data_IF_955611049205
#
_entry.id   IF_955611049205
#
_cell.length_a   1.000
_cell.length_b   1.000
_cell.length_c   1.000
_cell.angle_alpha   90.00
_cell.angle_beta   90.00
_cell.angle_gamma   90.00
#
_symmetry.space_group_name_H-M   'P 1'
#
loop_
_entity.id
_entity.type
_entity.pdbx_description
1 polymer ?
#
# COMPACT_ATOMS: atom_id res chain seq x y z
N UNK A 1 -17.91 10.81 7.70
CA UNK A 1 -17.18 10.68 8.80
C UNK A 1 -15.61 10.95 8.20
N UNK A 2 -14.67 10.87 9.69
CA UNK A 2 -13.48 11.24 9.63
C UNK A 2 -12.61 10.52 9.02
N UNK A 3 -11.56 10.50 8.41
CA UNK A 3 -10.61 9.34 8.12
C UNK A 3 -10.03 9.08 9.23
N UNK A 4 -9.54 9.31 10.17
CA UNK A 4 -9.35 8.72 11.14
C UNK A 4 -10.55 7.95 11.72
N UNK A 5 -11.89 8.33 12.05
CA UNK A 5 -12.67 7.49 12.64
C UNK A 5 -12.69 5.96 11.91
N UNK A 6 -12.73 6.18 10.24
CA UNK A 6 -12.67 4.75 9.68
C UNK A 6 -11.75 4.25 9.74
N UNK A 7 -10.16 4.83 9.63
CA UNK A 7 -9.17 3.52 10.24
C UNK A 7 -9.23 3.09 11.39
N UNK A 8 -9.64 3.68 12.51
CA UNK A 8 -9.77 2.83 13.79
C UNK A 8 -10.79 1.79 13.44
N UNK A 9 -11.68 1.93 12.75
CA UNK A 9 -13.10 1.13 12.39
C UNK A 9 -12.64 -0.53 11.85
N UNK A 10 -11.56 0.08 10.62
CA UNK A 10 -10.83 -0.91 10.00
C UNK A 10 -10.06 -1.80 11.25
N UNK A 11 -9.07 -0.69 11.96
CA UNK A 11 -8.37 -1.39 12.46
C UNK A 11 -8.80 -2.57 13.74
N UNK A 12 -9.92 -1.94 14.25
CA UNK A 12 -10.65 -3.02 15.41
C UNK A 12 -11.12 -3.71 14.64
N UNK A 13 -11.71 -4.17 13.39
CA UNK A 13 -12.88 -5.18 12.73
C UNK A 13 -11.35 -6.22 12.12
N UNK A 14 -9.94 -5.78 11.87
CA UNK A 14 -9.33 -6.58 11.76
C UNK A 14 -8.49 -7.54 12.89
N UNK A 15 -8.53 -6.97 13.90
CA UNK A 15 -7.70 -7.46 14.92
C UNK A 15 -8.41 -7.73 16.43
N UNK A 16 -9.94 -7.72 16.22
CA UNK A 16 -10.72 -8.12 17.55
C UNK A 16 -10.79 -6.88 18.06
N UNK A 17 -11.31 -6.58 19.11
CA UNK A 17 -12.07 -5.38 19.69
C UNK A 17 -11.05 -5.59 20.83
N UNK A 18 -10.26 -6.53 21.50
CA UNK A 18 -9.57 -6.88 22.89
C UNK A 18 -7.86 -6.38 22.45
N UNK A 19 -7.47 -6.82 21.15
CA UNK A 19 -5.85 -6.26 20.68
C UNK A 19 -6.48 -4.84 20.46
N UNK A 20 -7.15 -4.24 20.21
CA UNK A 20 -7.91 -2.91 19.65
C UNK A 20 -7.98 -2.04 20.57
N UNK A 21 -8.23 -2.66 21.91
CA UNK A 21 -8.44 -1.46 23.09
C UNK A 21 -6.98 -1.36 23.98
N UNK A 22 -5.70 -2.31 23.74
CA UNK A 22 -4.42 -2.53 24.12
C UNK A 22 -3.85 -0.98 23.00
N UNK A 23 -3.88 -1.15 22.23
CA UNK A 23 -3.70 -0.47 20.99
C UNK A 23 -4.19 1.22 20.79
N UNK A 24 -5.07 0.78 21.13
CA UNK A 24 -6.07 2.10 21.32
C UNK A 24 -5.92 3.33 22.26
N UNK A 25 -5.25 2.54 23.79
CA UNK A 25 -4.66 3.24 24.73
C UNK A 25 -3.34 3.61 24.28
N UNK A 26 -2.47 2.67 24.06
CA UNK A 26 -1.25 2.97 23.83
C UNK A 26 -0.98 4.51 22.50
N UNK A 27 -2.39 4.43 21.89
CA UNK A 27 -2.03 5.00 20.60
C UNK A 27 -2.71 6.62 20.64
N UNK A 28 -3.10 6.73 21.92
CA UNK A 28 -4.12 8.18 22.18
C UNK A 28 -3.58 9.37 21.78
N UNK A 29 -4.60 10.23 21.37
CA UNK A 29 -4.08 11.22 20.76
C UNK A 29 -3.37 11.73 19.37
N UNK A 30 -2.82 10.14 19.05
CA UNK A 30 -2.47 9.75 17.51
C UNK A 30 -2.97 9.96 16.40
N UNK A 31 -2.79 10.35 15.21
CA UNK A 31 -3.80 9.99 14.30
C UNK A 31 -2.91 8.76 13.04
N UNK A 32 -3.92 7.72 13.17
CA UNK A 32 -3.87 6.46 12.52
C UNK A 32 -3.76 6.70 11.03
N UNK A 33 -2.78 6.80 10.12
CA UNK A 33 -2.80 6.31 9.25
C UNK A 33 -2.64 5.07 8.46
N UNK A 34 -3.29 4.48 7.95
CA UNK A 34 -3.03 3.27 7.53
C UNK A 34 -1.88 3.44 5.81
N UNK A 35 -0.73 2.95 5.76
CA UNK A 35 0.19 3.16 4.88
C UNK A 35 -1.23 2.73 3.55
N UNK A 36 -0.95 3.75 2.30
CA UNK A 36 -2.27 3.47 1.37
C UNK A 36 -2.26 2.28 1.09
N UNK A 37 -3.41 2.11 1.26
CA UNK A 37 -4.20 0.74 1.05
C UNK A 37 -4.11 0.88 -0.97
N UNK A 38 -3.92 1.78 -1.51
CA UNK A 38 -4.13 2.34 -2.66
C UNK A 38 -2.89 2.03 -3.22
N UNK A 39 -1.75 2.02 -2.58
CA UNK A 39 -0.78 1.58 -3.33
C UNK A 39 -0.40 -0.19 -3.21
N UNK A 40 -1.55 -0.73 -3.71
CA UNK A 40 -1.63 -2.59 -3.37
C UNK A 40 -0.87 -2.72 -2.27
N UNK A 41 -1.11 -2.81 -1.57
CA UNK A 41 0.00 -3.26 0.21
C UNK A 41 1.32 -2.79 0.00
N UNK A 42 1.71 -1.72 -0.48
CA UNK A 42 3.17 -1.35 -0.63
C UNK A 42 3.29 -0.25 0.88
N UNK A 43 4.19 -0.46 1.20
CA UNK A 43 4.89 0.63 2.58
C UNK A 43 5.00 1.95 2.59
N UNK A 44 5.65 2.55 0.98
CA UNK A 44 6.01 3.77 0.00
C UNK A 44 6.30 3.15 -0.95
N UNK A 45 6.59 4.63 -1.98
CA UNK A 45 6.76 4.37 -3.62
C UNK A 45 7.80 3.98 -3.74
N UNK A 46 8.59 4.05 -2.84
CA UNK A 46 9.96 3.58 -3.59
C UNK A 46 10.00 2.14 -3.48
N UNK A 47 9.40 1.31 -2.23
CA UNK A 47 9.28 -0.29 -1.93
C UNK A 47 8.71 -0.60 -3.54
N UNK A 48 7.32 0.17 -3.67
CA UNK A 48 6.41 -0.23 -4.94
C UNK A 48 7.20 -0.29 -6.09
N UNK A 49 8.11 0.93 -6.52
CA UNK A 49 8.61 0.63 -8.04
C UNK A 49 9.76 -0.06 -7.64
N UNK A 50 10.56 -0.20 -6.26
CA UNK A 50 11.74 -1.46 -6.62
C UNK A 50 11.12 -2.83 -6.89
N UNK A 51 9.79 -3.49 -6.44
CA UNK A 51 8.97 -4.78 -6.53
C UNK A 51 8.59 -4.61 -8.06
N UNK A 52 8.06 -3.41 -8.85
CA UNK A 52 7.87 -3.12 -10.25
C UNK A 52 8.96 -3.47 -10.98
N UNK A 53 9.92 -2.69 -10.58
CA UNK A 53 11.83 -3.18 -11.41
C UNK A 53 12.22 -4.50 -11.35
N UNK A 54 11.92 -5.31 -9.97
CA UNK A 54 12.26 -6.02 -9.73
C UNK A 54 11.35 -7.73 -11.13
N UNK A 55 10.29 -7.55 -11.12
CA UNK A 55 9.36 -8.13 -11.66
C UNK A 55 9.82 -7.71 -13.49
N UNK A 56 10.09 -6.44 -13.82
CA UNK A 56 10.07 -6.02 -14.97
C UNK A 56 11.90 -6.94 -15.18
N UNK A 57 12.71 -6.93 -15.02
CA UNK A 57 14.38 -7.27 -15.00
C UNK A 57 13.83 -9.08 -15.07
N UNK A 58 12.86 -9.65 -13.99
CA UNK A 58 12.65 -11.38 -14.22
C UNK A 58 11.94 -11.30 -15.61
N UNK A 59 11.68 -10.08 -16.52
CA UNK A 59 11.47 -10.64 -17.54
C UNK A 59 9.14 -10.73 -17.93
N UNK A 60 8.50 -10.22 -16.66
CA UNK A 60 6.97 -10.19 -16.67
C UNK A 60 6.83 -9.38 -17.79
N UNK A 61 5.78 -9.50 -18.47
CA UNK A 61 4.88 -9.25 -19.09
C UNK A 61 4.40 -7.99 -19.09
N UNK A 62 4.56 -6.85 -19.62
CA UNK A 62 3.07 -5.86 -19.75
C UNK A 62 2.34 -5.93 -19.06
N UNK A 63 0.99 -7.04 -19.66
CA UNK A 63 0.20 -7.43 -19.28
C UNK A 63 0.06 -8.17 -17.36
N UNK A 64 0.93 -8.84 -17.23
CA UNK A 64 1.97 -9.35 -15.77
C UNK A 64 1.56 -8.11 -15.16
N UNK A 65 2.40 -7.11 -15.32
CA UNK A 65 2.76 -6.26 -14.57
C UNK A 65 1.29 -5.43 -14.46
N UNK A 66 0.76 -5.43 -15.36
CA UNK A 66 -1.01 -4.43 -14.98
C UNK A 66 -1.52 -5.35 -14.16
N UNK A 67 -1.86 -6.76 -14.36
CA UNK A 67 -2.82 -7.05 -13.79
C UNK A 67 -2.49 -7.78 -11.97
N UNK A 68 -0.61 -7.72 -11.78
CA UNK A 68 -0.36 -7.28 -10.39
C UNK A 68 -0.55 -6.34 -9.73
N UNK A 69 -0.11 -5.37 -10.52
CA UNK A 69 -0.23 -3.74 -9.72
C UNK A 69 -1.06 -2.85 -10.25
N UNK A 70 -2.41 -3.45 -11.15
CA UNK A 70 -3.20 -2.43 -11.20
C UNK A 70 -3.03 -1.36 -11.98
N UNK A 71 -2.04 -0.72 -12.61
CA UNK A 71 -1.34 0.37 -13.04
C UNK A 71 -1.48 0.35 -14.45
N UNK A 72 -1.71 1.70 -15.20
CA UNK A 72 -1.49 1.01 -16.87
C UNK A 72 -0.33 1.03 -17.07
N UNK A 73 -0.59 0.45 -18.47
CA UNK A 73 1.50 -0.22 -19.19
C UNK A 73 2.02 1.53 -18.99
N UNK A 74 1.54 2.90 -19.33
CA UNK A 74 2.17 3.95 -19.68
C UNK A 74 2.94 4.57 -18.10
N UNK A 75 2.26 3.84 -16.91
CA UNK A 75 2.70 4.10 -15.57
C UNK A 75 3.73 3.35 -15.42
N UNK A 76 3.49 1.94 -15.26
CA UNK A 76 4.61 0.89 -15.35
C UNK A 76 5.92 1.43 -16.26
N UNK A 77 5.23 1.69 -17.53
CA UNK A 77 6.73 2.81 -18.53
C UNK A 77 7.40 3.72 -18.08
N UNK A 78 6.66 4.89 -17.40
CA UNK A 78 7.57 5.88 -16.44
C UNK A 78 8.16 5.36 -15.51
N UNK A 79 7.99 4.60 -14.72
CA UNK A 79 8.74 3.30 -13.51
C UNK A 79 9.49 2.47 -13.91
N UNK A 80 9.63 2.03 -15.08
CA UNK A 80 10.72 1.50 -15.25
C UNK A 80 11.86 1.94 -16.53
N UNK A 81 11.41 2.88 -17.06
CA UNK A 81 12.22 3.94 -17.81
C UNK A 81 13.19 4.84 -17.09
N UNK A 82 12.46 5.14 -15.69
CA UNK A 82 13.75 6.03 -14.81
C UNK A 82 15.01 5.59 -14.96
N UNK A 83 15.86 4.93 -15.61
CA UNK A 83 17.47 4.80 -15.66
C UNK A 83 17.69 5.73 -16.65
N UNK A 84 18.17 6.76 -16.75
CA UNK A 84 18.95 7.73 -16.81
C UNK A 84 19.15 8.89 -16.08
#
# INVERSE_FOLDING_TARGET
MNRNTRNLQILRDKIGIEQFRVIAELLNQEHLTFGDYTRNGFVSKEEQRDAIMKDFYHGYSWEQLQDKYGLTVSALYKITEKKA
#
